data_IF_705068267778
#
_entry.id   IF_705068267778
#
_cell.length_a   1.000
_cell.length_b   1.000
_cell.length_c   1.000
_cell.angle_alpha   90.00
_cell.angle_beta   90.00
_cell.angle_gamma   90.00
#
_symmetry.space_group_name_H-M   'P 1'
#
loop_
_entity.id
_entity.type
_entity.pdbx_description
1 polymer ?
#
# COMPACT_ATOMS: atom_id res chain seq x y z
N UNK A 1 32.18 20.01 11.71
CA UNK A 1 32.83 19.39 11.58
C UNK A 1 32.16 18.25 12.63
N UNK A 2 32.77 16.79 12.89
CA UNK A 2 32.10 16.51 14.07
C UNK A 2 32.73 16.64 15.12
N UNK A 3 31.39 16.41 16.29
CA UNK A 3 32.37 16.48 17.54
C UNK A 3 32.62 14.98 18.66
N UNK A 4 33.43 15.18 19.00
CA UNK A 4 34.21 14.25 19.55
C UNK A 4 34.20 14.32 21.17
N UNK A 5 33.76 13.67 22.27
CA UNK A 5 34.24 13.83 23.68
C UNK A 5 35.06 12.62 23.81
N UNK A 6 36.01 13.10 24.35
CA UNK A 6 37.48 12.38 25.17
C UNK A 6 37.02 12.32 26.65
N UNK A 7 36.77 10.87 27.28
CA UNK A 7 36.76 10.83 28.71
C UNK A 7 38.19 10.05 28.98
N UNK A 8 39.23 10.60 29.80
CA UNK A 8 40.00 10.10 30.26
C UNK A 8 40.75 10.52 31.25
N UNK A 9 41.16 10.15 32.51
CA UNK A 9 41.58 10.25 34.24
C UNK A 9 43.46 10.70 33.67
N UNK A 10 43.87 9.91 32.93
CA UNK A 10 45.58 10.26 32.55
C UNK A 10 45.57 11.39 31.62
N UNK A 11 45.92 12.41 32.51
CA UNK A 11 45.78 13.89 31.83
C UNK A 11 46.59 14.17 30.15
N UNK A 12 48.24 13.39 30.31
CA UNK A 12 48.81 13.04 29.32
C UNK A 12 48.03 12.43 28.08
N UNK A 13 47.29 11.18 28.27
CA UNK A 13 46.79 10.29 26.93
C UNK A 13 46.15 11.29 26.84
N UNK A 14 45.24 11.95 27.72
CA UNK A 14 44.00 12.55 27.48
C UNK A 14 44.04 13.96 26.23
N UNK A 15 45.43 14.86 26.51
CA UNK A 15 46.08 15.64 25.61
C UNK A 15 46.26 14.93 24.69
N UNK A 16 46.84 13.81 24.25
CA UNK A 16 47.88 13.14 23.27
C UNK A 16 46.37 12.56 22.41
N UNK A 17 45.16 12.53 22.95
CA UNK A 17 43.73 11.69 21.98
C UNK A 17 43.23 13.43 21.37
N UNK A 18 43.69 14.63 22.23
CA UNK A 18 42.70 15.50 21.81
C UNK A 18 43.47 16.30 20.61
N UNK A 19 44.51 16.08 20.89
CA UNK A 19 45.58 16.46 19.77
C UNK A 19 45.55 15.97 18.64
N UNK A 20 45.66 14.38 18.35
CA UNK A 20 45.46 13.41 17.45
C UNK A 20 44.19 13.96 16.51
N UNK A 21 43.05 14.03 17.57
CA UNK A 21 41.65 14.28 16.90
C UNK A 21 41.75 15.33 16.16
N UNK A 22 42.66 16.61 16.89
CA UNK A 22 42.10 18.31 16.32
C UNK A 22 43.12 18.05 15.03
N UNK A 23 43.86 17.14 14.48
CA UNK A 23 44.66 17.21 13.48
C UNK A 23 43.90 16.25 12.46
N UNK A 24 42.54 15.49 13.04
CA UNK A 24 41.97 15.04 12.17
C UNK A 24 40.57 15.64 12.16
N UNK A 25 40.83 16.92 12.07
CA UNK A 25 39.71 17.83 11.92
C UNK A 25 38.39 17.71 12.89
N UNK A 26 38.69 17.15 13.54
CA UNK A 26 36.94 16.95 14.57
C UNK A 26 37.14 18.14 15.71
N UNK A 27 36.02 18.20 15.98
CA UNK A 27 35.78 19.51 17.51
C UNK A 27 36.03 18.51 18.52
N UNK A 28 36.65 18.62 19.56
CA UNK A 28 37.13 17.86 20.39
C UNK A 28 36.75 18.59 21.57
N UNK A 29 36.15 17.96 22.58
CA UNK A 29 36.06 17.94 24.55
C UNK A 29 36.95 17.07 25.37
N UNK A 30 37.24 17.47 26.02
CA UNK A 30 37.84 16.69 27.21
C UNK A 30 37.29 16.76 28.14
N UNK A 31 37.37 15.58 29.26
CA UNK A 31 36.93 14.92 30.55
C UNK A 31 37.58 14.61 31.04
N UNK A 32 37.86 14.48 32.96
CA UNK A 32 39.24 14.32 33.12
C UNK A 32 38.63 13.01 34.42
N UNK A 33 37.47 13.07 33.84
CA UNK A 33 36.62 11.60 34.79
C UNK A 33 35.15 11.26 34.04
N UNK A 34 34.49 10.02 34.33
CA UNK A 34 33.33 9.75 34.41
C UNK A 34 31.92 10.25 34.11
N UNK A 35 31.98 11.13 35.33
CA UNK A 35 31.00 12.15 35.89
C UNK A 35 31.14 13.19 35.53
N UNK A 36 32.44 14.05 34.81
CA UNK A 36 32.37 15.17 34.56
C UNK A 36 31.61 14.55 32.67
N UNK A 37 32.26 13.56 32.33
CA UNK A 37 32.05 13.22 30.96
C UNK A 37 30.54 13.07 30.83
N UNK A 38 29.83 12.12 31.21
CA UNK A 38 28.09 12.07 31.50
C UNK A 38 28.08 13.69 31.46
N UNK A 39 28.08 14.67 32.35
CA UNK A 39 27.63 15.93 32.53
C UNK A 39 27.93 16.89 30.83
N UNK A 40 29.09 16.41 30.39
CA UNK A 40 29.31 17.22 28.89
C UNK A 40 28.69 16.39 28.36
N UNK A 41 28.57 15.11 27.99
CA UNK A 41 27.36 14.29 27.04
C UNK A 41 26.56 14.89 26.92
N UNK A 42 25.77 15.48 27.97
CA UNK A 42 24.06 15.21 28.19
C UNK A 42 24.22 17.14 27.92
N UNK A 43 24.94 17.82 27.91
CA UNK A 43 25.27 19.45 27.51
C UNK A 43 25.52 19.51 25.88
N UNK A 44 26.19 19.10 25.36
CA UNK A 44 27.17 19.50 24.27
C UNK A 44 26.84 18.45 23.21
N UNK A 45 26.16 16.98 23.62
CA UNK A 45 25.80 16.17 22.69
C UNK A 45 26.60 16.20 21.87
N UNK A 46 27.60 15.16 21.91
CA UNK A 46 28.58 14.41 20.93
C UNK A 46 28.16 13.58 20.02
N UNK A 47 28.72 13.84 18.92
CA UNK A 47 28.60 12.81 17.60
C UNK A 47 29.35 11.25 17.99
N UNK A 48 30.06 11.38 18.89
CA UNK A 48 30.86 10.24 19.50
C UNK A 48 31.52 10.40 20.86
N UNK A 49 31.94 9.46 21.43
CA UNK A 49 32.26 9.04 22.63
C UNK A 49 33.55 8.46 22.84
N UNK A 50 34.66 8.67 23.28
CA UNK A 50 35.85 7.71 23.52
C UNK A 50 35.95 7.72 24.99
N UNK A 51 35.82 6.82 25.53
CA UNK A 51 35.89 6.54 27.21
C UNK A 51 36.68 5.36 27.55
N UNK A 52 37.80 5.53 28.26
CA UNK A 52 38.70 4.95 29.47
C UNK A 52 38.13 3.98 30.04
N UNK A 53 37.71 2.75 30.26
CA UNK A 53 36.91 1.94 31.33
C UNK A 53 37.78 2.15 32.53
N UNK A 54 38.74 1.99 32.74
CA UNK A 54 39.36 2.45 34.03
C UNK A 54 39.39 3.81 35.28
N UNK A 55 38.54 4.60 35.01
CA UNK A 55 38.74 5.71 35.45
C UNK A 55 38.03 5.52 37.25
N UNK A 56 38.61 6.76 38.23
CA UNK A 56 38.11 6.88 39.56
C UNK A 56 36.90 7.39 39.57
N UNK A 57 36.03 7.44 40.56
CA UNK A 57 34.91 7.80 40.67
C UNK A 57 33.41 7.31 40.02
N UNK A 58 33.74 7.32 38.56
CA UNK A 58 32.58 6.38 37.50
C UNK A 58 33.48 6.26 36.34
N UNK A 59 33.28 4.77 36.45
CA UNK A 59 34.25 3.92 35.35
C UNK A 59 33.16 4.00 33.97
N UNK A 60 34.12 3.23 32.86
CA UNK A 60 33.63 3.76 31.57
C UNK A 60 32.21 2.65 31.44
N UNK A 61 31.94 1.67 31.83
CA UNK A 61 30.40 0.86 32.29
C UNK A 61 29.41 1.57 32.48
N UNK A 62 29.96 2.52 33.94
CA UNK A 62 28.87 3.26 34.67
C UNK A 62 28.63 4.49 33.84
N UNK A 63 29.44 5.04 32.91
CA UNK A 63 29.48 6.16 31.49
C UNK A 63 28.65 5.73 30.82
N UNK A 64 28.47 4.84 30.20
CA UNK A 64 27.61 4.27 29.22
C UNK A 64 26.20 3.56 29.92
N UNK A 65 26.34 3.09 30.77
CA UNK A 65 24.72 2.95 31.43
C UNK A 65 24.11 4.27 31.90
N UNK A 66 24.68 5.25 32.19
CA UNK A 66 24.07 6.59 32.77
C UNK A 66 23.65 7.29 31.26
N UNK A 67 24.36 7.34 30.29
CA UNK A 67 23.84 7.66 28.97
C UNK A 67 22.90 6.63 28.00
N UNK A 68 22.64 5.64 28.10
CA UNK A 68 21.63 4.65 27.47
C UNK A 68 20.48 4.92 28.46
N UNK A 69 20.92 5.70 29.82
CA UNK A 69 18.73 6.19 30.24
C UNK A 69 18.25 7.16 29.90
N UNK A 70 18.98 8.37 28.87
CA UNK A 70 18.56 9.45 28.66
C UNK A 70 18.44 9.19 26.99
N UNK A 71 17.20 9.44 26.25
CA UNK A 71 16.96 9.47 25.12
C UNK A 71 17.45 10.18 24.35
N UNK A 72 18.13 11.12 24.34
CA UNK A 72 19.35 12.12 24.09
C UNK A 72 20.59 11.39 23.57
N UNK A 73 20.95 10.92 25.04
CA UNK A 73 22.48 10.42 24.75
C UNK A 73 22.57 8.79 24.25
N UNK A 74 21.32 8.33 24.42
CA UNK A 74 21.37 6.88 24.50
C UNK A 74 21.55 6.38 22.77
N UNK A 75 21.33 7.55 22.25
CA UNK A 75 22.12 7.19 20.62
C UNK A 75 23.43 7.45 20.20
N UNK A 76 24.41 7.99 21.12
CA UNK A 76 25.43 8.48 20.68
C UNK A 76 26.31 7.49 20.96
N UNK A 77 27.33 6.81 19.33
CA UNK A 77 28.16 6.12 19.37
C UNK A 77 29.47 5.92 20.79
N UNK A 78 29.31 5.30 21.35
CA UNK A 78 30.62 4.82 22.20
C UNK A 78 31.47 3.90 21.77
N UNK A 79 32.99 4.30 21.98
CA UNK A 79 34.22 3.88 22.09
C UNK A 79 35.05 3.12 23.68
N UNK A 80 34.81 2.24 23.84
CA UNK A 80 35.83 2.08 25.33
C UNK A 80 37.27 1.83 25.08
N UNK A 81 37.87 2.73 26.01
CA UNK A 81 39.56 1.93 25.49
C UNK A 81 39.66 1.58 26.53
N UNK A 82 40.71 0.61 26.33
CA UNK A 82 41.32 -0.25 27.65
C UNK A 82 42.52 -0.67 27.30
N UNK A 83 43.33 -0.60 28.25
CA UNK A 83 44.84 -1.53 29.00
C UNK A 83 44.78 -2.79 28.82
N UNK A 84 43.38 -3.77 29.24
CA UNK A 84 43.59 -5.24 28.50
C UNK A 84 42.79 -5.52 27.47
N UNK A 85 43.29 -6.70 26.61
CA UNK A 85 42.80 -7.34 25.52
C UNK A 85 42.21 -8.79 26.22
N UNK A 86 41.90 -8.55 27.30
CA UNK A 86 41.07 -9.69 27.63
C UNK A 86 39.55 -9.96 27.24
N UNK A 87 39.12 -11.25 26.20
CA UNK A 87 37.96 -11.80 25.74
C UNK A 87 36.69 -11.19 26.33
N UNK A 88 36.76 -11.42 27.75
CA UNK A 88 35.65 -11.51 28.90
C UNK A 88 35.13 -9.98 28.54
N UNK A 89 36.11 -8.93 28.98
CA UNK A 89 35.87 -7.82 29.02
C UNK A 89 35.11 -7.14 27.83
N UNK A 90 35.58 -7.18 27.05
CA UNK A 90 35.23 -6.82 25.31
C UNK A 90 33.71 -7.52 25.39
N UNK A 91 33.46 -8.52 25.61
CA UNK A 91 32.10 -9.28 25.50
C UNK A 91 31.17 -8.02 26.31
N UNK A 92 31.64 -8.14 27.77
CA UNK A 92 30.79 -7.42 28.59
C UNK A 92 30.82 -6.01 28.12
N UNK A 93 31.83 -5.11 27.23
CA UNK A 93 31.24 -3.56 26.61
C UNK A 93 30.28 -4.54 25.90
N UNK A 94 30.37 -5.19 24.80
CA UNK A 94 29.40 -5.21 23.45
C UNK A 94 28.01 -5.72 24.28
N UNK A 95 28.33 -5.96 25.13
CA UNK A 95 26.14 -6.92 25.57
C UNK A 95 26.12 -5.50 26.03
N UNK A 96 26.72 -5.08 26.42
CA UNK A 96 26.30 -3.51 27.03
C UNK A 96 26.05 -2.40 26.35
N UNK A 97 26.14 -3.06 25.11
CA UNK A 97 25.95 -1.76 23.56
C UNK A 97 26.94 -0.62 23.55
N UNK A 98 27.81 -0.92 23.81
CA UNK A 98 29.13 -0.33 23.24
C UNK A 98 29.07 -0.47 21.44
N UNK A 99 29.85 0.68 21.10
CA UNK A 99 29.62 0.57 19.54
C UNK A 99 31.09 0.13 18.93
N UNK A 100 31.91 0.23 19.59
CA UNK A 100 33.30 -0.29 19.11
C UNK A 100 34.14 -0.30 20.82
N UNK A 101 35.48 -1.18 20.63
CA UNK A 101 36.50 -1.39 21.61
C UNK A 101 37.99 -0.58 20.74
N UNK A 102 39.07 -0.19 21.29
CA UNK A 102 40.42 0.08 21.05
C UNK A 102 41.28 -0.21 22.41
N UNK A 103 41.86 -1.20 21.96
CA UNK A 103 43.22 -1.51 23.01
C UNK A 103 44.64 -0.53 23.35
N UNK A 104 44.78 -0.33 24.14
CA UNK A 104 46.01 0.41 24.45
C UNK A 104 47.22 -0.41 24.58
N UNK A 105 48.14 0.10 23.89
CA UNK A 105 48.78 1.18 23.55
C UNK A 105 47.64 1.09 21.87
N UNK A 106 47.90 2.29 21.35
CA UNK A 106 47.06 2.30 19.66
C UNK A 106 47.64 3.47 18.68
N UNK A 107 47.66 3.01 17.80
CA UNK A 107 48.07 3.80 16.79
C UNK A 107 47.04 4.99 16.32
N UNK A 108 47.11 6.24 15.77
CA UNK A 108 46.53 6.99 15.05
C UNK A 108 45.57 6.36 14.10
N UNK A 109 46.11 5.43 13.08
CA UNK A 109 45.18 4.61 12.25
C UNK A 109 44.41 3.59 12.99
N UNK A 110 44.18 3.21 14.02
CA UNK A 110 43.63 2.55 14.29
C UNK A 110 42.49 2.75 15.72
N UNK A 111 43.01 4.34 16.24
CA UNK A 111 41.91 5.03 16.38
C UNK A 111 41.17 6.25 15.26
N UNK A 112 41.73 6.36 14.21
CA UNK A 112 40.74 7.21 13.22
C UNK A 112 39.72 6.02 12.72
N UNK A 113 40.51 4.73 12.30
CA UNK A 113 39.12 4.02 11.59
C UNK A 113 38.09 3.45 13.01
N UNK A 114 38.37 3.15 13.51
CA UNK A 114 37.40 2.85 15.05
C UNK A 114 36.26 3.94 14.99
N UNK A 115 36.64 5.43 14.89
CA UNK A 115 35.98 6.30 15.04
C UNK A 115 35.02 6.42 13.78
N UNK A 116 35.38 6.40 12.30
CA UNK A 116 35.24 6.57 11.15
C UNK A 116 33.81 5.18 11.01
N UNK A 117 34.27 4.20 11.84
CA UNK A 117 33.41 2.68 11.47
C UNK A 117 32.09 3.25 12.50
N UNK A 118 32.19 3.77 13.33
CA UNK A 118 31.48 4.52 14.40
C UNK A 118 30.33 5.06 13.58
N UNK A 119 30.89 6.14 12.97
CA UNK A 119 30.25 7.15 12.87
C UNK A 119 29.38 6.96 11.13
N UNK A 120 30.13 6.47 10.68
CA UNK A 120 29.43 5.25 9.31
C UNK A 120 28.31 4.47 9.56
N UNK A 121 28.54 4.01 10.67
CA UNK A 121 27.44 2.74 11.34
C UNK A 121 26.16 3.74 11.54
N UNK A 122 26.36 4.66 12.59
CA UNK A 122 25.15 5.49 12.77
C UNK A 122 24.89 6.48 11.82
N UNK A 123 25.44 7.26 10.84
CA UNK A 123 25.33 7.72 9.63
C UNK A 123 24.16 6.92 8.57
N UNK A 124 24.24 5.75 8.09
CA UNK A 124 23.50 4.66 7.91
C UNK A 124 22.49 3.98 8.29
N UNK A 125 22.19 4.32 9.75
CA UNK A 125 21.49 3.54 10.71
C UNK A 125 19.91 5.15 10.36
N UNK A 126 20.86 6.23 10.49
CA UNK A 126 19.60 7.32 10.78
C UNK A 126 19.23 7.36 8.90
N UNK A 127 19.69 7.26 8.03
CA UNK A 127 19.15 7.08 6.67
C UNK A 127 18.50 6.25 6.21
N UNK A 128 18.30 5.25 7.04
CA UNK A 128 17.54 4.00 6.79
C UNK A 128 16.11 4.17 7.49
N UNK A 129 16.44 4.66 8.74
CA UNK A 129 15.06 5.26 9.97
C UNK A 129 14.33 6.34 9.07
N UNK A 130 15.15 7.38 8.38
CA UNK A 130 14.77 8.77 7.89
C UNK A 130 13.49 7.85 6.22
N UNK A 131 14.29 7.11 5.42
CA UNK A 131 13.76 6.46 4.18
C UNK A 131 12.62 5.49 4.67
N UNK A 132 12.66 4.91 5.51
CA UNK A 132 11.41 3.98 5.77
C UNK A 132 10.11 5.38 6.63
N UNK A 133 10.44 6.33 7.59
CA UNK A 133 9.35 7.15 7.84
C UNK A 133 8.90 7.35 6.28
N UNK A 134 9.62 7.94 5.76
CA UNK A 134 9.22 8.52 4.56
C UNK A 134 8.25 7.87 3.06
N UNK A 135 8.47 6.47 3.48
CA UNK A 135 8.07 5.29 2.51
C UNK A 135 6.37 4.83 3.46
N UNK A 136 7.04 5.05 4.32
CA UNK A 136 5.52 4.71 5.32
C UNK A 136 4.51 5.94 5.09
N UNK A 137 4.66 7.30 5.20
CA UNK A 137 4.17 8.91 4.69
C UNK A 137 3.81 8.35 3.65
N UNK A 138 4.59 8.40 2.83
CA UNK A 138 3.48 8.16 1.18
C UNK A 138 2.92 6.86 0.70
N UNK A 139 2.84 5.98 1.59
CA UNK A 139 2.13 4.95 1.66
C UNK A 139 0.68 5.46 1.81
N UNK A 140 0.98 5.49 3.34
CA UNK A 140 -0.49 6.10 3.90
C UNK A 140 -1.02 7.16 3.03
N UNK A 141 -0.53 8.05 2.76
CA UNK A 141 -0.96 9.38 1.86
C UNK A 141 -1.32 8.58 0.56
N UNK A 142 -1.32 7.98 -0.27
CA UNK A 142 -1.66 6.61 -1.46
C UNK A 142 -2.75 5.98 -1.21
N UNK A 143 -3.07 5.40 0.20
CA UNK A 143 -3.97 4.72 0.82
C UNK A 143 -5.51 5.93 0.41
N UNK A 144 -5.02 7.25 1.66
CA UNK A 144 -6.01 7.92 1.73
C UNK A 144 -6.56 8.56 0.27
N UNK A 145 -5.88 9.15 -1.07
CA UNK A 145 -5.90 9.45 -1.86
C UNK A 145 -6.56 7.89 -2.76
N UNK A 146 -6.68 6.92 -2.63
CA UNK A 146 -7.48 5.80 -3.22
C UNK A 146 -8.77 5.82 -2.53
N UNK A 147 -9.24 5.99 -1.13
CA UNK A 147 -10.33 6.43 -0.70
C UNK A 147 -11.28 7.27 -0.89
N UNK A 148 -10.59 8.15 -0.86
CA UNK A 148 -11.55 9.56 -2.14
C UNK A 148 -11.96 9.33 -3.06
N UNK A 149 -10.77 8.75 -3.98
CA UNK A 149 -11.29 8.55 -4.91
C UNK A 149 -12.29 7.67 -5.21
N UNK A 150 -12.50 6.60 -4.89
CA UNK A 150 -13.48 5.63 -4.54
C UNK A 150 -14.83 6.57 -3.94
N UNK A 151 -14.86 7.33 -3.03
CA UNK A 151 -16.05 7.37 -2.17
C UNK A 151 -16.51 8.57 -3.30
N UNK A 152 -15.70 9.54 -4.05
CA UNK A 152 -16.05 10.78 -5.04
C UNK A 152 -16.76 9.80 -6.28
N UNK A 153 -16.45 8.33 -6.93
CA UNK A 153 -17.02 7.23 -8.02
C UNK A 153 -18.43 7.18 -7.42
N UNK A 154 -17.89 6.71 -5.91
CA UNK A 154 -19.98 6.68 -5.48
C UNK A 154 -20.55 7.39 -5.36
N UNK A 155 -19.97 8.74 -5.00
CA UNK A 155 -21.10 9.68 -5.14
C UNK A 155 -21.74 10.19 -6.52
N UNK A 156 -20.65 9.90 -7.75
CA UNK A 156 -21.09 10.31 -8.91
C UNK A 156 -21.94 9.52 -9.67
N UNK A 157 -21.98 7.77 -9.20
CA UNK A 157 -22.62 7.18 -9.60
C UNK A 157 -24.27 6.92 -8.70
N UNK A 158 -24.19 7.39 -7.70
CA UNK A 158 -26.14 7.65 -7.18
C UNK A 158 -26.27 9.48 -7.69
N UNK A 159 -25.72 9.97 -8.06
CA UNK A 159 -26.08 10.95 -8.75
C UNK A 159 -27.46 10.93 -9.45
N UNK A 160 -28.48 11.28 -8.50
CA UNK A 160 -29.93 11.31 -9.86
C UNK A 160 -30.03 11.49 -11.29
N UNK A 161 -29.10 12.43 -11.64
CA UNK A 161 -28.84 12.87 -12.98
C UNK A 161 -28.15 11.69 -13.81
N UNK A 162 -27.46 10.76 -12.98
CA UNK A 162 -27.11 9.58 -13.79
C UNK A 162 -28.00 8.32 -13.96
N UNK A 163 -28.59 8.48 -12.80
CA UNK A 163 -30.14 7.38 -13.16
C UNK A 163 -30.91 7.86 -13.45
N UNK A 164 -31.28 8.90 -14.10
CA UNK A 164 -32.19 9.48 -14.98
C UNK A 164 -31.97 9.38 -16.55
N UNK A 165 -30.60 9.20 -16.87
CA UNK A 165 -30.18 8.96 -17.85
C UNK A 165 -30.70 7.68 -18.47
N UNK A 166 -29.71 6.86 -17.40
CA UNK A 166 -29.65 5.00 -17.82
C UNK A 166 -31.28 4.92 -18.12
N UNK A 167 -31.96 5.26 -16.77
CA UNK A 167 -33.71 4.69 -17.13
C UNK A 167 -34.46 5.55 -18.50
N UNK A 168 -34.01 6.50 -18.54
CA UNK A 168 -34.66 7.07 -20.03
C UNK A 168 -34.14 6.26 -21.36
N UNK A 169 -32.92 5.67 -21.49
CA UNK A 169 -32.35 4.95 -22.00
C UNK A 169 -32.77 3.54 -22.48
N UNK A 170 -32.83 2.50 -21.01
CA UNK A 170 -33.54 1.84 -21.43
C UNK A 170 -35.00 1.60 -21.51
N UNK A 171 -35.74 2.66 -21.38
CA UNK A 171 -37.27 3.01 -22.18
C UNK A 171 -37.23 3.27 -23.35
N UNK A 172 -36.25 3.87 -23.57
CA UNK A 172 -36.32 3.94 -25.07
C UNK A 172 -35.51 3.16 -26.18
N UNK A 173 -34.57 2.12 -25.20
CA UNK A 173 -34.19 1.10 -26.16
C UNK A 173 -35.45 0.07 -26.14
N UNK A 174 -36.13 -0.24 -25.39
CA UNK A 174 -37.07 -1.33 -25.25
C UNK A 174 -38.44 -1.18 -26.21
N UNK A 175 -38.53 0.15 -26.21
CA UNK A 175 -39.61 0.41 -27.05
C UNK A 175 -39.06 0.67 -28.64
N UNK A 176 -38.25 0.92 -28.49
CA UNK A 176 -37.58 1.01 -29.99
C UNK A 176 -37.54 -0.08 -30.77
N UNK A 177 -36.69 -1.59 -29.66
CA UNK A 177 -36.69 -2.83 -30.08
C UNK A 177 -38.07 -3.68 -29.64
N UNK A 178 -39.14 -2.55 -29.06
CA UNK A 178 -40.17 -3.60 -28.91
C UNK A 178 -39.98 -5.01 -28.25
N UNK A 179 -39.10 -4.45 -27.29
CA UNK A 179 -38.94 -5.64 -25.88
C UNK A 179 -40.04 -5.62 -24.78
N UNK A 180 -39.69 -6.87 -24.46
CA UNK A 180 -40.38 -7.08 -23.01
C UNK A 180 -39.56 -6.52 -21.69
N UNK A 181 -38.57 -6.65 -21.88
CA UNK A 181 -37.40 -5.91 -20.70
C UNK A 181 -36.17 -5.73 -21.41
N UNK A 182 -35.68 -4.58 -20.94
CA UNK A 182 -34.47 -3.67 -20.98
C UNK A 182 -33.89 -3.55 -19.90
N UNK A 183 -32.26 -4.29 -19.28
CA UNK A 183 -31.61 -3.69 -17.99
C UNK A 183 -30.18 -3.72 -18.32
N UNK A 184 -30.24 -2.63 -17.34
CA UNK A 184 -28.70 -2.31 -17.14
C UNK A 184 -27.86 -3.03 -16.29
N UNK A 185 -27.18 -3.56 -16.27
CA UNK A 185 -26.33 -4.58 -14.75
C UNK A 185 -24.79 -4.29 -14.99
N UNK A 186 -24.36 -4.15 -13.96
CA UNK A 186 -22.67 -4.03 -13.99
C UNK A 186 -21.86 -5.41 -13.07
N UNK A 187 -21.18 -5.38 -13.79
CA UNK A 187 -19.94 -6.56 -12.68
C UNK A 187 -19.48 -6.04 -11.63
N UNK A 188 -19.41 -7.04 -11.05
CA UNK A 188 -18.76 -6.75 -9.62
C UNK A 188 -17.73 -7.92 -9.67
N UNK A 189 -16.65 -7.58 -9.70
CA UNK A 189 -15.59 -8.66 -9.90
C UNK A 189 -14.87 -8.66 -8.53
N UNK A 190 -14.96 -7.28 -7.57
CA UNK A 190 -13.44 -7.46 -6.63
C UNK A 190 -14.75 -8.01 -5.26
N UNK A 191 -14.88 -8.84 -4.95
CA UNK A 191 -15.83 -9.44 -4.21
C UNK A 191 -15.68 -10.90 -3.91
N UNK A 192 -15.68 -11.82 -2.58
CA UNK A 192 -15.77 -13.22 -3.22
C UNK A 192 -16.46 -13.98 -3.61
N UNK A 193 -17.53 -13.28 -4.02
CA UNK A 193 -18.45 -13.78 -5.04
C UNK A 193 -18.98 -13.23 -6.24
N UNK A 194 -18.05 -13.29 -7.42
CA UNK A 194 -18.18 -11.88 -8.35
C UNK A 194 -19.69 -12.20 -8.31
N UNK A 195 -20.75 -11.21 -8.81
CA UNK A 195 -21.98 -10.77 -9.53
C UNK A 195 -22.05 -9.88 -10.48
N UNK A 196 -23.33 -10.03 -11.23
CA UNK A 196 -23.83 -8.77 -11.88
C UNK A 196 -25.02 -7.91 -11.08
N UNK A 197 -24.38 -7.12 -10.44
CA UNK A 197 -25.83 -6.13 -10.08
C UNK A 197 -26.51 -5.22 -10.59
N UNK A 198 -28.02 -5.47 -10.88
CA UNK A 198 -28.59 -4.64 -11.43
C UNK A 198 -28.90 -3.43 -11.32
N UNK A 199 -28.57 -2.56 -11.50
CA UNK A 199 -28.44 -0.79 -11.94
C UNK A 199 -30.07 -0.39 -12.11
N UNK A 200 -30.18 -0.86 -12.96
CA UNK A 200 -31.60 -0.29 -13.13
C UNK A 200 -32.22 -1.11 -14.37
N UNK A 201 -33.62 -1.11 -14.40
CA UNK A 201 -34.31 -1.64 -15.85
C UNK A 201 -35.90 -0.71 -16.03
N UNK A 202 -36.03 -1.37 -17.56
CA UNK A 202 -37.58 -1.40 -18.02
C UNK A 202 -38.38 -2.25 -18.54
N UNK A 203 -39.14 -2.74 -17.82
CA UNK A 203 -40.21 -3.82 -18.56
C UNK A 203 -41.95 -3.45 -18.33
N UNK A 204 -41.99 -4.13 -19.16
CA UNK A 204 -44.11 -4.29 -19.70
C UNK A 204 -44.49 -4.44 -17.86
N UNK A 205 -45.72 -4.50 -17.75
CA UNK A 205 -46.34 -4.59 -16.32
C UNK A 205 -46.41 -6.38 -16.38
N UNK A 206 -46.78 -6.80 -17.32
CA UNK A 206 -46.76 -8.15 -17.12
C UNK A 206 -45.94 -8.78 -16.77
N UNK A 207 -44.45 -8.41 -17.39
CA UNK A 207 -43.33 -8.94 -17.00
C UNK A 207 -42.70 -8.50 -15.47
N UNK A 208 -43.25 -7.27 -15.01
CA UNK A 208 -42.36 -6.17 -13.77
C UNK A 208 -42.54 -7.77 -12.18
N UNK A 209 -44.16 -8.27 -12.77
CA UNK A 209 -44.16 -9.43 -11.23
C UNK A 209 -43.24 -10.94 -11.52
N UNK A 210 -42.75 -10.72 -12.89
CA UNK A 210 -41.89 -12.19 -12.86
C UNK A 210 -40.42 -12.38 -12.54
N UNK A 211 -40.07 -11.00 -12.76
CA UNK A 211 -38.38 -10.48 -13.09
C UNK A 211 -37.80 -9.34 -11.73
N UNK A 212 -38.58 -10.13 -10.36
CA UNK A 212 -37.89 -9.81 -8.79
C UNK A 212 -36.39 -10.42 -9.07
N UNK A 213 -35.93 -11.66 -9.69
CA UNK A 213 -34.87 -12.63 -9.83
C UNK A 213 -33.95 -11.63 -10.48
N UNK A 214 -32.79 -12.27 -10.54
CA UNK A 214 -31.69 -11.69 -10.19
C UNK A 214 -31.00 -12.55 -11.36
N UNK A 215 -31.85 -12.97 -12.57
CA UNK A 215 -31.56 -14.06 -13.39
C UNK A 215 -30.51 -14.23 -14.20
N UNK A 216 -29.59 -13.07 -14.27
CA UNK A 216 -28.38 -13.30 -14.80
C UNK A 216 -27.01 -13.08 -13.71
N UNK A 217 -27.43 -13.54 -12.66
CA UNK A 217 -26.39 -13.25 -11.35
C UNK A 217 -26.00 -14.22 -10.87
N UNK A 218 -26.74 -15.35 -10.69
CA UNK A 218 -26.70 -16.87 -9.67
C UNK A 218 -26.55 -17.92 -10.69
N UNK A 219 -25.97 -17.64 -11.96
CA UNK A 219 -25.63 -18.91 -12.77
C UNK A 219 -24.03 -18.25 -13.72
N UNK A 220 -22.94 -19.38 -13.00
CA UNK A 220 -21.68 -19.15 -12.93
C UNK A 220 -21.04 -18.95 -14.64
N UNK A 221 -21.46 -19.49 -15.55
CA UNK A 221 -21.10 -19.57 -16.99
C UNK A 221 -21.92 -18.78 -18.11
N UNK A 222 -22.86 -18.83 -17.85
CA UNK A 222 -23.80 -17.19 -18.19
C UNK A 222 -22.54 -15.79 -18.00
N UNK A 223 -22.50 -15.71 -17.02
CA UNK A 223 -21.57 -14.59 -16.19
C UNK A 223 -20.38 -14.74 -16.95
N UNK A 224 -19.65 -15.83 -17.04
CA UNK A 224 -18.44 -15.94 -17.86
C UNK A 224 -18.92 -15.74 -19.78
N UNK A 225 -19.94 -16.42 -19.92
CA UNK A 225 -20.12 -15.90 -21.62
C UNK A 225 -19.95 -14.16 -21.81
N UNK A 226 -20.79 -13.82 -20.57
CA UNK A 226 -20.92 -12.19 -21.15
C UNK A 226 -20.01 -11.25 -20.91
N UNK A 227 -18.99 -11.83 -19.92
CA UNK A 227 -17.71 -11.50 -20.04
C UNK A 227 -16.50 -11.24 -20.83
N UNK A 228 -16.95 -12.87 -21.67
CA UNK A 228 -15.73 -13.15 -22.51
C UNK A 228 -16.24 -12.65 -24.10
N UNK A 229 -17.88 -11.88 -23.82
CA UNK A 229 -18.30 -11.83 -26.02
C UNK A 229 -18.73 -10.42 -25.67
N UNK A 230 -18.58 -9.61 -26.58
CA UNK A 230 -18.97 -8.17 -27.00
C UNK A 230 -19.99 -7.87 -26.82
N UNK A 231 -20.63 -9.33 -27.69
CA UNK A 231 -22.29 -9.78 -27.12
C UNK A 231 -22.45 -10.90 -27.57
N UNK A 232 -23.74 -11.10 -27.30
CA UNK A 232 -24.61 -12.00 -27.32
C UNK A 232 -25.82 -12.60 -28.11
N UNK A 233 -26.46 -13.24 -29.02
CA UNK A 233 -27.64 -13.27 -29.46
C UNK A 233 -27.87 -14.54 -29.52
N UNK A 234 -29.13 -14.65 -28.63
CA UNK A 234 -29.84 -16.12 -28.47
C UNK A 234 -31.26 -15.95 -28.64
N UNK A 235 -31.53 -15.89 -30.21
CA UNK A 235 -32.63 -16.39 -30.81
C UNK A 235 -33.78 -17.13 -30.74
N UNK A 236 -33.21 -18.43 -30.19
CA UNK A 236 -34.19 -19.42 -29.16
C UNK A 236 -33.55 -19.75 -27.94
N UNK A 237 -34.18 -19.31 -26.88
CA UNK A 237 -33.69 -20.16 -26.19
C UNK A 237 -33.60 -21.48 -25.87
N UNK A 238 -34.22 -22.08 -26.21
CA UNK A 238 -34.45 -23.74 -26.03
C UNK A 238 -34.17 -24.57 -26.92
N UNK A 239 -33.09 -23.69 -28.13
CA UNK A 239 -32.47 -24.60 -29.43
C UNK A 239 -30.97 -24.09 -28.88
N UNK A 240 -30.78 -23.07 -27.69
CA UNK A 240 -28.70 -22.37 -28.14
C UNK A 240 -28.03 -23.40 -27.71
N UNK A 241 -27.03 -23.51 -28.36
CA UNK A 241 -25.51 -24.63 -28.36
C UNK A 241 -24.89 -23.08 -27.66
N UNK A 242 -24.84 -22.09 -27.38
CA UNK A 242 -23.82 -21.21 -26.48
C UNK A 242 -24.18 -21.34 -25.31
N UNK A 243 -25.18 -21.76 -24.82
CA UNK A 243 -25.15 -21.96 -23.33
C UNK A 243 -25.57 -24.05 -23.09
N UNK A 244 -24.50 -24.37 -21.75
CA UNK A 244 -24.43 -25.58 -21.28
C UNK A 244 -26.44 -25.68 -20.81
N UNK A 245 -26.27 -26.95 -20.91
CA UNK A 245 -27.72 -27.29 -20.05
C UNK A 245 -28.17 -26.43 -19.02
N UNK A 246 -27.43 -26.39 -18.21
CA UNK A 246 -28.19 -25.99 -16.86
C UNK A 246 -28.50 -24.41 -16.76
N UNK A 247 -27.92 -23.33 -17.82
CA UNK A 247 -28.01 -22.41 -17.94
C UNK A 247 -29.21 -22.39 -18.93
N UNK A 248 -29.60 -23.15 -20.16
CA UNK A 248 -30.40 -23.51 -20.42
C UNK A 248 -32.31 -23.68 -19.71
N UNK A 249 -32.05 -24.42 -18.69
CA UNK A 249 -32.87 -24.80 -18.26
C UNK A 249 -32.94 -23.50 -17.13
N UNK A 250 -32.09 -22.80 -16.68
CA UNK A 250 -32.44 -22.00 -15.83
C UNK A 250 -33.67 -20.99 -16.37
N UNK A 251 -32.44 -20.00 -17.71
CA UNK A 251 -33.59 -19.34 -18.39
C UNK A 251 -34.55 -19.73 -18.74
N UNK A 252 -35.03 -20.69 -19.02
CA UNK A 252 -35.89 -21.15 -19.62
C UNK A 252 -37.32 -21.30 -18.10
N UNK A 253 -36.48 -22.22 -16.95
CA UNK A 253 -37.31 -21.89 -15.64
C UNK A 253 -37.67 -20.21 -15.10
N UNK A 254 -37.01 -18.97 -16.20
CA UNK A 254 -37.90 -18.04 -16.15
C UNK A 254 -38.65 -16.89 -16.79
N UNK A 255 -39.16 -18.11 -18.26
CA UNK A 255 -40.32 -17.34 -19.26
C UNK A 255 -39.00 -16.89 -20.64
N UNK A 256 -37.49 -16.76 -20.06
CA UNK A 256 -37.04 -16.43 -21.21
C UNK A 256 -37.28 -17.48 -22.79
N UNK A 257 -37.59 -16.35 -23.52
CA UNK A 257 -37.68 -17.28 -25.21
C UNK A 257 -36.21 -16.19 -25.97
N UNK A 258 -36.22 -14.78 -25.87
CA UNK A 258 -34.74 -14.69 -26.75
C UNK A 258 -34.14 -13.41 -25.57
N UNK A 259 -32.74 -12.95 -25.75
CA UNK A 259 -31.95 -12.27 -25.31
C UNK A 259 -30.86 -11.98 -26.34
N UNK A 260 -30.89 -10.81 -26.12
CA UNK A 260 -29.96 -10.17 -27.01
C UNK A 260 -28.72 -9.27 -25.42
N UNK A 261 -27.75 -9.10 -25.37
CA UNK A 261 -26.93 -8.75 -24.60
C UNK A 261 -25.98 -8.41 -25.28
N UNK A 262 -25.22 -6.77 -24.63
CA UNK A 262 -24.31 -6.22 -25.39
C UNK A 262 -23.33 -5.80 -23.74
N UNK A 263 -21.80 -5.83 -24.16
CA UNK A 263 -21.00 -5.69 -22.93
C UNK A 263 -20.73 -4.16 -23.28
N UNK A 264 -20.55 -3.42 -21.94
CA UNK A 264 -19.91 -1.91 -22.37
C UNK A 264 -18.60 -1.92 -21.63
N UNK A 265 -17.57 -1.24 -21.97
CA UNK A 265 -16.50 -1.44 -21.30
C UNK A 265 -15.96 0.15 -20.56
N UNK A 266 -16.37 0.51 -19.49
CA UNK A 266 -16.24 1.89 -18.73
C UNK A 266 -14.63 2.32 -18.78
N UNK A 267 -14.59 3.70 -18.81
CA UNK A 267 -13.01 3.95 -18.41
C UNK A 267 -12.53 3.91 -17.50
N UNK A 268 -13.90 3.64 -16.05
CA UNK A 268 -13.26 2.70 -14.92
C UNK A 268 -12.89 1.61 -14.81
N UNK A 269 -12.69 0.96 -15.66
CA UNK A 269 -12.22 -0.24 -15.96
C UNK A 269 -13.66 -1.49 -15.69
N UNK A 270 -14.71 -1.11 -15.28
CA UNK A 270 -15.82 -1.54 -15.09
C UNK A 270 -16.64 -2.05 -16.66
N UNK A 271 -17.16 -3.58 -16.14
CA UNK A 271 -17.83 -4.09 -16.91
C UNK A 271 -19.60 -3.84 -16.59
N UNK A 272 -20.10 -3.14 -17.75
CA UNK A 272 -21.61 -2.99 -17.92
C UNK A 272 -22.21 -3.61 -19.11
N UNK A 273 -23.16 -3.88 -18.71
CA UNK A 273 -24.08 -5.28 -19.91
C UNK A 273 -25.50 -4.48 -20.00
N UNK A 274 -26.29 -4.39 -20.92
CA UNK A 274 -27.58 -3.95 -21.69
C UNK A 274 -28.06 -5.21 -22.01
N UNK A 275 -29.67 -5.67 -21.25
CA UNK A 275 -29.66 -6.88 -22.06
C UNK A 275 -30.81 -6.79 -22.28
N UNK A 276 -31.33 -7.35 -23.30
CA UNK A 276 -33.05 -6.81 -24.57
C UNK A 276 -33.76 -8.26 -24.11
N UNK A 277 -34.75 -8.91 -23.59
CA UNK A 277 -35.22 -9.61 -23.29
C UNK A 277 -36.79 -9.83 -23.78
N UNK A 278 -36.55 -10.97 -24.13
CA UNK A 278 -38.40 -11.27 -24.80
C UNK A 278 -39.20 -12.70 -24.10
N UNK A 279 -40.32 -12.90 -23.81
CA UNK A 279 -40.75 -13.47 -23.01
C UNK A 279 -41.84 -14.78 -23.81
N UNK A 280 -42.13 -14.47 -25.00
CA UNK A 280 -43.77 -14.39 -25.77
C UNK A 280 -43.29 -15.80 -26.58
N UNK A 281 -42.05 -15.31 -27.38
CA UNK A 281 -41.66 -16.57 -28.51
C UNK A 281 -40.54 -16.25 -28.96
N UNK A 282 -39.69 -17.19 -29.63
CA UNK A 282 -38.48 -17.32 -30.73
C UNK A 282 -38.39 -15.82 -30.96
N UNK A 283 -37.51 -14.86 -31.13
CA UNK A 283 -37.27 -14.31 -31.96
C UNK A 283 -35.79 -13.85 -32.41
N UNK A 284 -35.50 -13.65 -33.34
CA UNK A 284 -34.48 -13.45 -34.38
C UNK A 284 -34.53 -12.02 -34.33
N UNK A 285 -32.95 -11.72 -33.46
CA UNK A 285 -32.61 -10.02 -33.84
C UNK A 285 -32.12 -9.76 -35.18
N UNK A 286 -32.65 -8.92 -36.31
CA UNK A 286 -31.81 -8.10 -36.98
C UNK A 286 -30.69 -7.52 -36.73
N UNK A 287 -29.66 -7.73 -37.82
CA UNK A 287 -28.72 -6.53 -37.74
C UNK A 287 -28.54 -5.16 -37.36
N UNK A 288 -29.31 -4.89 -37.84
CA UNK A 288 -30.24 -2.98 -37.59
C UNK A 288 -30.13 -3.13 -36.00
N UNK A 289 -30.74 -3.72 -35.46
CA UNK A 289 -31.27 -4.28 -33.74
C UNK A 289 -29.74 -4.26 -32.90
N UNK A 290 -28.90 -5.41 -33.44
CA UNK A 290 -27.70 -5.49 -32.98
C UNK A 290 -27.02 -4.36 -33.09
N UNK A 291 -26.71 -4.13 -34.19
CA UNK A 291 -25.95 -2.24 -34.41
C UNK A 291 -26.60 -1.72 -33.61
N UNK A 292 -28.08 -0.93 -33.69
CA UNK A 292 -28.38 0.64 -32.65
C UNK A 292 -28.13 0.03 -31.37
N UNK A 293 -28.09 -1.29 -30.81
CA UNK A 293 -27.95 -1.66 -29.29
C UNK A 293 -26.46 -1.76 -28.59
N UNK A 294 -25.50 -1.74 -29.87
CA UNK A 294 -24.11 -1.66 -29.87
C UNK A 294 -23.97 -0.08 -29.89
N UNK A 295 -24.23 0.51 -31.04
CA UNK A 295 -24.07 2.04 -30.55
C UNK A 295 -24.45 2.81 -29.53
N UNK A 296 -25.95 2.55 -28.89
CA UNK A 296 -25.89 3.01 -27.61
C UNK A 296 -25.30 2.56 -26.38
N UNK A 297 -24.37 1.15 -26.23
CA UNK A 297 -23.42 0.59 -25.55
C UNK A 297 -22.11 1.46 -25.38
N UNK A 298 -21.93 1.77 -26.78
CA UNK A 298 -20.65 2.38 -27.24
C UNK A 298 -20.43 3.91 -26.32
N UNK A 299 -21.43 4.71 -26.58
CA UNK A 299 -22.12 5.73 -25.85
C UNK A 299 -21.95 6.38 -24.69
N UNK A 300 -22.52 5.26 -24.21
CA UNK A 300 -23.22 4.87 -22.85
C UNK A 300 -22.03 5.70 -21.77
N UNK A 301 -20.50 4.75 -22.00
CA UNK A 301 -19.30 5.29 -21.04
C UNK A 301 -18.59 6.43 -21.50
N UNK A 302 -19.26 7.33 -22.69
CA UNK A 302 -19.04 8.76 -22.95
C UNK A 302 -19.63 9.17 -21.77
N UNK A 303 -21.43 8.80 -21.72
CA UNK A 303 -22.27 9.92 -20.99
C UNK A 303 -22.53 9.67 -19.18
N UNK A 304 -21.98 8.68 -18.98
CA UNK A 304 -21.68 8.36 -17.98
C UNK A 304 -20.03 8.54 -16.81
#
# INVERSE_FOLDING_TARGET
MKKILVIEDEAPLREDILEILDCLDFECLGAENGVVGVKQAQEYLPDLIICDIMMPELDGYGVLNSLRQSAKTAIIPLIFLSAKADKADIRQGMNMGADDYLTKPFTISELEEAIMACLEKQATRKQAQEMLRESEAKSQQLTKQQELLDSLTKQIRNSSAIRNIINSTLITIRNLLQTHRCSFLVYRGNVDEPYFELVAESSDVEVANLAKSNALMEEASLGELILNQSRIELNDISQSSQLDVSSLNYLISLNYTAILAVTIQFLSGEVGVIVCEHFSKPRTWSNNEVELLQAVADQLPIAL
#
